data_IF_085016181278
#
_entry.id   IF_085016181278
#
_cell.length_a   1.000
_cell.length_b   1.000
_cell.length_c   1.000
_cell.angle_alpha   90.00
_cell.angle_beta   90.00
_cell.angle_gamma   90.00
#
_symmetry.space_group_name_H-M   'P 1'
#
loop_
_entity.id
_entity.type
_entity.pdbx_description
1 polymer ?
#
# COMPACT_ATOMS: atom_id res chain seq x y z
N UNK A 1 20.57 -11.90 2.94
CA UNK A 1 19.05 -11.43 3.70
C UNK A 1 18.36 -10.58 3.43
N UNK A 2 17.19 -11.29 2.38
CA UNK A 2 16.87 -9.78 2.11
C UNK A 2 15.00 -9.63 3.04
N UNK A 3 15.22 -8.32 3.45
CA UNK A 3 14.14 -8.48 4.36
C UNK A 3 12.27 -7.85 3.47
N UNK A 4 12.69 -7.45 2.74
CA UNK A 4 11.51 -7.58 2.15
C UNK A 4 10.64 -8.38 1.02
N UNK A 5 11.56 -9.56 0.83
CA UNK A 5 11.13 -10.85 0.04
C UNK A 5 10.30 -11.58 1.17
N UNK A 6 10.59 -11.33 2.34
CA UNK A 6 10.34 -12.14 3.77
C UNK A 6 8.98 -11.32 4.33
N UNK A 7 8.29 -10.40 3.96
CA UNK A 7 7.05 -10.23 4.53
C UNK A 7 6.27 -10.68 3.33
N UNK A 8 5.04 -11.03 4.01
CA UNK A 8 3.53 -11.30 3.29
C UNK A 8 3.10 -10.36 3.09
N UNK A 9 2.89 -8.66 3.33
CA UNK A 9 2.27 -7.80 2.92
C UNK A 9 3.57 -6.35 3.50
N UNK A 10 3.94 -5.64 2.47
CA UNK A 10 4.31 -4.12 2.75
C UNK A 10 3.09 -3.41 2.75
N UNK A 11 3.33 -3.06 4.76
CA UNK A 11 2.43 -1.69 4.90
C UNK A 11 3.78 -0.15 4.47
N UNK A 12 3.13 0.90 3.72
CA UNK A 12 3.82 1.99 3.32
C UNK A 12 3.38 3.38 2.71
N UNK A 13 3.79 4.47 3.08
CA UNK A 13 3.57 5.63 2.22
C UNK A 13 3.93 5.24 1.02
N UNK A 14 4.27 6.36 -0.07
CA UNK A 14 4.56 6.58 -1.34
C UNK A 14 6.04 6.96 -1.34
N UNK A 15 6.63 5.57 -0.56
CA UNK A 15 8.35 6.40 -1.33
C UNK A 15 8.92 4.94 -1.89
N UNK A 16 10.09 5.12 -1.86
CA UNK A 16 10.72 4.00 -2.58
C UNK A 16 10.47 2.88 -2.12
N UNK A 17 10.50 2.07 -0.89
CA UNK A 17 10.17 0.47 -0.31
C UNK A 17 8.88 0.04 -0.72
N UNK A 18 7.80 1.11 -1.77
CA UNK A 18 6.86 0.55 -2.00
C UNK A 18 7.23 0.15 -3.39
N UNK A 19 8.38 0.87 -4.00
CA UNK A 19 8.34 0.25 -5.92
C UNK A 19 9.12 -1.19 -5.81
N UNK A 20 9.85 -0.57 -4.48
CA UNK A 20 11.08 -2.24 -4.44
C UNK A 20 10.01 -3.07 -3.80
N UNK A 21 9.31 -3.40 -3.69
CA UNK A 21 8.42 -4.11 -2.57
C UNK A 21 7.78 -4.80 -3.25
N UNK A 22 6.45 -4.23 -4.86
CA UNK A 22 6.01 -4.27 -6.34
C UNK A 22 7.11 -4.94 -6.98
N UNK A 23 8.12 -4.40 -7.20
CA UNK A 23 9.58 -5.11 -8.14
C UNK A 23 9.73 -6.32 -7.54
N UNK A 24 9.79 -6.67 -6.57
CA UNK A 24 9.74 -8.32 -5.40
C UNK A 24 8.64 -8.88 -5.69
N UNK A 25 8.00 -8.70 -6.28
CA UNK A 25 6.20 -9.51 -6.04
C UNK A 25 5.45 -9.37 -4.96
N UNK A 26 6.15 -8.80 -3.93
CA UNK A 26 5.75 -8.70 -2.45
C UNK A 26 4.39 -7.77 -2.47
N UNK A 27 3.26 -8.05 -1.81
CA UNK A 27 1.78 -7.52 -1.87
C UNK A 27 1.88 -5.92 -1.09
N UNK A 28 1.83 -5.27 -1.33
CA UNK A 28 1.77 -3.86 -0.87
C UNK A 28 0.31 -2.79 -0.43
N UNK A 29 -0.02 -2.81 0.37
CA UNK A 29 -0.69 -1.81 0.58
C UNK A 29 -0.23 -0.55 1.06
N UNK A 30 -0.26 0.88 -0.07
CA UNK A 30 0.08 2.11 0.03
C UNK A 30 -1.22 3.21 0.49
N UNK A 31 -0.43 3.92 1.31
CA UNK A 31 -1.35 5.27 2.11
C UNK A 31 -1.09 6.24 1.05
N UNK A 32 -2.06 7.01 0.53
CA UNK A 32 -1.17 7.72 -0.09
C UNK A 32 -2.33 9.39 0.98
N UNK A 33 -1.90 10.17 0.37
CA UNK A 33 -2.32 11.98 1.30
C UNK A 33 -2.27 13.09 0.10
N UNK A 34 -0.99 13.31 -0.16
CA UNK A 34 -0.97 14.59 -0.53
C UNK A 34 -0.52 14.14 -2.28
N UNK A 35 -0.01 13.42 -2.43
CA UNK A 35 0.20 12.87 -3.89
C UNK A 35 -0.41 12.16 -4.72
N UNK A 36 -0.06 11.78 -5.66
CA UNK A 36 -1.19 11.35 -6.44
C UNK A 36 -0.91 9.65 -7.01
N UNK A 37 -1.55 9.04 -6.69
CA UNK A 37 -1.43 7.51 -6.93
C UNK A 37 -1.67 6.68 -8.10
N UNK A 38 -2.35 8.20 -9.23
CA UNK A 38 -2.19 7.38 -10.82
C UNK A 38 -1.20 7.71 -11.44
N UNK A 39 -0.34 8.89 -10.65
CA UNK A 39 1.01 8.80 -11.27
C UNK A 39 2.10 7.89 -10.57
N UNK A 40 2.10 8.10 -9.37
CA UNK A 40 3.04 6.91 -8.73
C UNK A 40 3.02 5.67 -7.90
N UNK A 41 1.43 5.27 -7.81
CA UNK A 41 1.10 4.58 -7.30
C UNK A 41 1.26 2.92 -7.69
N UNK A 42 1.70 2.41 -6.97
CA UNK A 42 1.31 0.57 -7.24
C UNK A 42 0.34 -0.10 -8.29
N UNK A 43 1.24 -0.44 -9.48
CA UNK A 43 0.76 -1.07 -10.15
C UNK A 43 0.25 -2.68 -10.01
N UNK A 44 -0.90 -3.61 -9.81
CA UNK A 44 -0.99 -4.74 -10.33
C UNK A 44 -2.07 -5.34 -9.36
N UNK A 45 -2.81 -6.28 -9.47
CA UNK A 45 -3.56 -7.06 -8.62
C UNK A 45 -3.08 -7.43 -6.92
N UNK A 46 -1.91 -7.43 -6.67
CA UNK A 46 -1.58 -7.77 -5.48
C UNK A 46 -1.68 -6.13 -4.66
N UNK A 47 -1.50 -5.05 -5.06
CA UNK A 47 -1.47 -3.77 -4.96
C UNK A 47 -2.15 -3.52 -4.37
N UNK A 48 -2.42 -2.18 -3.27
CA UNK A 48 -4.03 -1.78 -3.00
C UNK A 48 -3.44 -0.55 -2.56
N UNK A 49 -3.93 0.47 -2.76
CA UNK A 49 -3.99 2.40 -2.48
C UNK A 49 -4.98 2.43 -1.43
N UNK A 50 -4.77 3.04 -0.55
CA UNK A 50 -5.69 3.63 0.57
C UNK A 50 -5.37 5.28 0.79
N UNK A 51 -7.01 5.46 0.05
CA UNK A 51 -6.53 7.14 -0.33
C UNK A 51 -7.85 7.53 0.64
N UNK A 52 -8.24 8.99 1.23
CA UNK A 52 -9.02 9.88 1.26
C UNK A 52 -9.40 10.96 0.24
N UNK A 53 -10.96 10.74 -0.03
CA UNK A 53 -11.04 11.44 -1.22
C UNK A 53 -11.47 13.07 -0.59
N UNK A 54 -10.62 14.26 -0.49
CA UNK A 54 -10.42 14.89 -0.07
C UNK A 54 -10.78 16.17 -1.11
N UNK A 55 -11.20 17.47 -1.08
CA UNK A 55 -11.12 18.34 -1.71
C UNK A 55 -9.80 18.75 -1.85
N UNK A 56 -8.88 19.07 -1.21
CA UNK A 56 -7.39 19.37 -0.78
C UNK A 56 -6.11 18.57 -1.54
N UNK A 57 -6.71 17.61 -1.61
CA UNK A 57 -5.84 16.00 -2.50
C UNK A 57 -6.35 15.41 -3.62
N UNK A 58 -5.65 15.25 -4.98
CA UNK A 58 -3.91 15.86 -4.51
C UNK A 58 -3.55 17.51 -4.74
N UNK A 59 -2.40 17.68 -3.94
CA UNK A 59 -1.82 18.62 -3.90
C UNK A 59 -0.74 19.04 -3.94
N UNK A 60 0.32 17.85 -3.92
CA UNK A 60 1.67 17.44 -4.15
C UNK A 60 2.74 18.90 -3.00
N UNK A 61 1.46 19.45 -2.41
CA UNK A 61 2.49 20.15 -1.24
C UNK A 61 3.62 19.34 -0.69
N UNK A 62 4.42 19.74 -0.02
CA UNK A 62 5.60 19.42 1.12
C UNK A 62 5.09 19.65 2.49
N UNK A 63 4.40 20.69 2.51
CA UNK A 63 4.12 21.01 3.99
C UNK A 63 2.21 21.48 4.06
N UNK A 64 1.86 21.03 4.63
CA UNK A 64 -0.01 21.30 4.41
C UNK A 64 -0.22 22.72 4.78
N UNK A 65 -1.02 23.43 4.80
CA UNK A 65 -1.33 24.54 4.71
C UNK A 65 -2.77 24.48 5.55
N UNK A 66 -2.99 23.41 6.00
CA UNK A 66 -4.47 22.89 6.67
C UNK A 66 -4.59 21.98 8.21
N UNK A 67 -4.97 20.84 7.89
CA UNK A 67 -5.13 20.13 9.18
C UNK A 67 -4.72 18.33 8.31
N UNK A 68 -4.11 18.19 7.12
CA UNK A 68 -4.21 17.10 6.72
C UNK A 68 -4.84 16.27 6.55
N UNK A 69 -6.55 16.24 6.49
CA UNK A 69 -7.16 15.66 6.71
C UNK A 69 -7.09 14.23 5.30
N UNK A 70 -6.87 14.80 4.52
CA UNK A 70 -6.30 13.94 3.53
C UNK A 70 -5.43 12.76 3.98
N UNK A 71 -5.24 12.02 5.01
CA UNK A 71 -4.15 11.30 6.02
C UNK A 71 -4.66 11.03 7.82
N UNK A 72 -5.28 12.01 8.14
CA UNK A 72 -5.78 12.06 9.19
C UNK A 72 -7.40 11.31 9.41
N UNK A 73 -7.64 10.95 8.06
CA UNK A 73 -9.24 10.61 8.33
C UNK A 73 -9.29 8.90 7.48
N UNK A 74 -7.77 8.72 7.26
CA UNK A 74 -7.55 7.14 7.10
C UNK A 74 -7.61 6.20 8.79
N UNK A 75 -8.30 5.63 8.59
CA UNK A 75 -8.15 5.08 10.12
C UNK A 75 -7.69 4.19 10.28
N UNK A 76 -6.99 4.04 11.23
CA UNK A 76 -6.25 2.08 11.30
C UNK A 76 -7.21 0.95 11.11
N UNK A 77 -8.56 0.82 11.30
CA UNK A 77 -8.80 -0.05 10.97
C UNK A 77 -8.90 -0.61 9.65
N UNK A 78 -9.08 0.48 8.90
CA UNK A 78 -9.42 0.45 7.81
C UNK A 78 -8.10 0.02 6.73
N UNK A 79 -6.99 0.84 7.21
CA UNK A 79 -5.87 -0.17 7.04
C UNK A 79 -5.50 -1.19 7.47
N UNK A 80 -5.88 -1.75 9.24
CA UNK A 80 -5.69 -3.62 9.45
C UNK A 80 -6.86 -4.81 8.41
N UNK A 81 -7.99 -3.62 8.06
CA UNK A 81 -8.60 -4.28 7.16
C UNK A 81 -8.13 -5.18 6.08
N UNK A 82 -7.64 -4.12 5.54
CA UNK A 82 -7.01 -4.07 4.23
C UNK A 82 -5.44 -5.04 4.01
N UNK A 83 -5.14 -4.76 5.19
CA UNK A 83 -3.85 -5.64 4.90
C UNK A 83 -3.82 -7.03 5.43
N UNK A 84 -5.21 -7.33 6.24
CA UNK A 84 -5.57 -8.40 6.21
C UNK A 84 -5.99 -9.16 5.17
N UNK A 85 -6.22 -8.70 5.17
CA UNK A 85 -7.65 -9.31 2.89
C UNK A 85 -6.24 -9.68 2.22
N UNK A 86 -5.28 -8.87 2.32
CA UNK A 86 -4.30 -9.03 0.96
C UNK A 86 -3.47 -10.34 1.26
N UNK A 87 -3.16 -10.54 2.62
CA UNK A 87 -2.39 -11.19 3.76
C UNK A 87 -2.69 -12.93 3.24
N UNK A 88 -4.23 -12.79 3.74
CA UNK A 88 -5.05 -14.04 2.98
C UNK A 88 -4.89 -14.08 1.59
N UNK A 89 -5.35 -13.05 0.53
CA UNK A 89 -5.53 -13.71 -0.67
C UNK A 89 -3.85 -14.30 -1.10
N UNK A 90 -2.28 -13.51 -0.11
CA UNK A 90 -1.13 -14.19 -0.45
C UNK A 90 -1.07 -15.17 0.17
N UNK A 91 -1.55 -15.49 0.98
CA UNK A 91 -1.03 -17.00 1.94
C UNK A 91 -1.73 -17.69 1.32
N UNK A 92 -3.22 -17.87 1.18
CA UNK A 92 -3.80 -18.64 0.10
C UNK A 92 -3.11 -19.15 -1.23
N UNK A 93 -2.78 -18.20 -2.06
CA UNK A 93 -1.81 -18.26 -3.19
C UNK A 93 -0.66 -18.98 -3.47
N UNK A 94 -0.05 -18.55 -2.09
CA UNK A 94 1.56 -19.05 -2.02
C UNK A 94 1.36 -20.80 -1.03
N UNK A 95 -0.03 -21.50 -0.74
CA UNK A 95 -0.17 -22.55 -0.01
C UNK A 95 0.02 -23.56 -1.47
N UNK A 96 -0.81 -22.87 -2.71
CA UNK A 96 -1.77 -23.74 -3.52
C UNK A 96 -0.18 -23.49 -4.87
N UNK A 97 0.32 -22.97 -4.69
CA UNK A 97 1.90 -22.71 -5.43
C UNK A 97 3.10 -23.79 -4.82
N UNK A 98 2.71 -24.15 -3.61
CA UNK A 98 3.65 -25.54 -2.84
C UNK A 98 3.03 -26.76 -2.92
N UNK A 99 2.54 -27.06 -3.33
CA UNK A 99 1.84 -28.19 -3.63
C UNK A 99 1.89 -28.64 -5.23
N UNK A 100 2.63 -27.80 -6.23
CA UNK A 100 2.65 -27.96 -7.23
C UNK A 100 4.69 -28.59 -7.51
N UNK A 101 5.50 -28.61 -6.07
CA UNK A 101 6.79 -28.94 -6.32
C UNK A 101 7.15 -30.29 -5.80
#
# INVERSE_FOLDING_TARGET
MNVLTNCAVLVTNDTGPMHLAQALGVPVVAIFGSTDPETTGPVGEESCVIREQVRCSPCLLRSCPIDHRCMTNISTDQVVRTVMARMDRFLGCHHARKSVG
#
